data_IF_241246005215
#
_entry.id   IF_241246005215
#
_cell.length_a   1.000
_cell.length_b   1.000
_cell.length_c   1.000
_cell.angle_alpha   90.00
_cell.angle_beta   90.00
_cell.angle_gamma   90.00
#
_symmetry.space_group_name_H-M   'P 1'
#
loop_
_entity.id
_entity.type
_entity.pdbx_description
1 polymer ?
#
# COMPACT_ATOMS: atom_id res chain seq x y z
N UNK A 1 -0.20 -8.35 11.26
CA UNK A 1 1.02 -9.53 11.49
C UNK A 1 2.25 -8.91 11.74
N UNK A 2 3.25 -9.61 12.52
CA UNK A 2 4.44 -9.39 13.65
C UNK A 2 5.48 -9.81 12.62
N UNK A 3 6.86 -8.83 13.11
CA UNK A 3 7.87 -9.31 12.67
C UNK A 3 8.35 -10.59 13.01
N UNK A 4 8.26 -11.66 13.43
CA UNK A 4 8.17 -13.11 13.52
C UNK A 4 7.19 -13.80 12.90
N UNK A 5 6.24 -13.12 12.31
CA UNK A 5 5.17 -14.38 11.49
C UNK A 5 5.40 -15.19 10.07
N UNK A 6 4.75 -15.98 9.64
CA UNK A 6 5.39 -16.50 8.69
C UNK A 6 5.52 -15.73 7.44
N UNK A 7 4.69 -14.50 6.96
CA UNK A 7 5.23 -13.68 5.94
C UNK A 7 6.37 -12.90 6.00
N UNK A 8 6.53 -12.87 7.31
CA UNK A 8 8.33 -12.04 7.66
C UNK A 8 8.66 -12.97 6.90
N UNK A 9 8.98 -14.63 7.58
CA UNK A 9 9.97 -14.96 6.85
C UNK A 9 9.96 -15.34 5.84
N UNK A 10 9.11 -15.18 5.03
CA UNK A 10 8.87 -15.17 3.24
C UNK A 10 9.42 -14.33 2.67
N UNK A 11 9.46 -12.98 3.41
CA UNK A 11 9.70 -11.67 2.68
C UNK A 11 11.26 -11.59 2.93
N UNK A 12 11.77 -12.10 3.90
CA UNK A 12 13.42 -12.15 3.91
C UNK A 12 14.07 -13.08 3.02
N UNK A 13 13.52 -14.74 3.26
CA UNK A 13 13.86 -15.61 1.85
C UNK A 13 13.70 -15.23 0.46
N UNK A 14 12.65 -14.13 -0.05
CA UNK A 14 12.61 -13.86 -1.38
C UNK A 14 13.35 -12.35 -1.75
N UNK A 15 13.72 -11.81 -0.51
CA UNK A 15 14.27 -10.47 -0.80
C UNK A 15 13.55 -9.33 -1.39
N UNK A 16 11.97 -9.52 -0.84
CA UNK A 16 11.15 -8.74 -1.16
C UNK A 16 10.83 -7.05 -0.05
N UNK A 17 10.92 -6.15 0.06
CA UNK A 17 10.65 -5.42 0.77
C UNK A 17 9.32 -5.64 1.32
N UNK A 18 9.11 -5.52 2.25
CA UNK A 18 7.50 -5.66 2.92
C UNK A 18 7.37 -4.75 4.66
N UNK A 19 6.33 -4.50 4.75
CA UNK A 19 6.18 -3.52 5.91
C UNK A 19 4.66 -4.12 6.75
N UNK A 20 4.78 -4.52 7.91
CA UNK A 20 3.93 -5.42 8.58
C UNK A 20 3.38 -5.05 9.98
N UNK A 21 2.12 -4.92 9.81
CA UNK A 21 1.45 -4.54 11.48
C UNK A 21 1.30 -3.06 11.24
N UNK A 22 0.91 -2.57 9.46
CA UNK A 22 0.51 -1.80 9.38
C UNK A 22 -1.20 -1.14 9.50
N UNK A 23 -1.01 -0.20 10.55
CA UNK A 23 -2.37 0.10 11.37
C UNK A 23 -3.71 0.33 10.62
N UNK A 24 -4.60 -0.54 10.99
CA UNK A 24 -5.90 0.33 10.15
C UNK A 24 -5.52 0.17 8.34
N UNK A 25 -4.26 -0.30 7.54
CA UNK A 25 -4.05 -0.35 6.19
C UNK A 25 -5.46 -0.88 5.41
N UNK A 26 -5.84 -1.96 5.76
CA UNK A 26 -6.87 -2.10 4.95
C UNK A 26 -8.13 -1.50 5.19
N UNK A 27 -8.25 -0.36 5.73
CA UNK A 27 -9.83 0.13 5.79
C UNK A 27 -9.22 1.39 5.51
N UNK A 28 -7.51 1.97 5.49
CA UNK A 28 -7.78 3.25 4.73
C UNK A 28 -6.77 3.36 3.43
N UNK A 29 -6.89 2.65 3.02
CA UNK A 29 -6.20 2.46 1.55
C UNK A 29 -7.36 1.82 0.45
N UNK A 30 -7.98 2.47 -0.04
CA UNK A 30 -9.09 2.34 -1.23
C UNK A 30 -8.20 1.43 -2.10
N UNK A 31 -9.20 0.70 -2.19
CA UNK A 31 -9.44 -0.21 -3.44
C UNK A 31 -9.12 0.02 -4.52
N UNK A 32 -7.77 -0.20 -5.58
CA UNK A 32 -7.07 -0.19 -6.63
C UNK A 32 -6.06 0.91 -6.43
N UNK A 33 -6.16 1.31 -5.57
CA UNK A 33 -4.95 2.54 -4.97
C UNK A 33 -3.47 1.78 -5.49
N UNK A 34 -2.43 2.95 -5.78
CA UNK A 34 -1.28 2.48 -6.46
C UNK A 34 -0.71 2.59 -5.20
N UNK A 35 0.34 1.77 -4.58
CA UNK A 35 1.06 1.88 -3.37
C UNK A 35 2.32 1.39 -3.47
N UNK A 36 3.16 2.83 -3.19
CA UNK A 36 4.53 2.31 -2.39
C UNK A 36 4.89 1.71 -1.23
N UNK A 37 5.49 0.94 -1.41
CA UNK A 37 6.65 0.45 0.16
C UNK A 37 7.90 0.15 0.50
N UNK A 38 8.15 1.01 1.48
CA UNK A 38 10.07 0.95 1.88
C UNK A 38 9.93 0.50 2.79
N UNK A 39 10.66 -1.05 2.79
CA UNK A 39 10.51 -2.06 3.64
C UNK A 39 11.87 -1.54 4.95
N UNK A 40 12.74 -0.93 4.44
CA UNK A 40 14.04 0.03 5.45
C UNK A 40 13.30 0.56 6.29
N UNK A 41 12.34 1.84 6.18
CA UNK A 41 11.90 2.60 7.12
C UNK A 41 10.54 2.32 7.50
N UNK A 42 9.88 1.31 7.12
CA UNK A 42 9.15 0.70 7.48
C UNK A 42 7.43 1.28 6.94
N UNK A 43 7.79 2.37 5.98
CA UNK A 43 6.70 3.59 5.44
C UNK A 43 6.01 2.78 4.19
N UNK A 44 4.52 2.61 4.48
CA UNK A 44 3.78 2.86 3.64
C UNK A 44 2.78 4.03 2.54
N UNK A 45 2.99 4.24 1.58
CA UNK A 45 2.34 5.24 0.74
C UNK A 45 1.16 5.16 -0.07
N UNK A 46 0.52 5.39 -0.19
CA UNK A 46 -0.45 5.49 -1.27
C UNK A 46 -0.64 7.24 -2.32
N UNK A 47 -1.20 6.57 -3.10
CA UNK A 47 -1.80 7.38 -4.59
C UNK A 47 -3.47 7.50 -4.26
N UNK A 48 -4.04 8.93 -4.37
CA UNK A 48 -5.48 8.70 -4.67
C UNK A 48 -5.55 8.82 -5.98
N UNK A 49 -6.58 7.66 -6.39
CA UNK A 49 -6.96 6.96 -7.72
C UNK A 49 -7.61 8.94 -8.71
N UNK A 50 -6.95 8.90 -9.66
CA UNK A 50 -7.31 10.35 -10.57
C UNK A 50 -9.39 10.28 -10.82
N UNK A 51 -9.63 8.92 -10.72
CA UNK A 51 -11.51 8.75 -10.95
C UNK A 51 -12.01 9.27 -9.59
N UNK A 52 -11.70 9.95 -8.54
CA UNK A 52 -12.45 10.85 -8.02
C UNK A 52 -12.33 12.22 -8.20
N UNK A 53 -11.76 13.03 -9.33
CA UNK A 53 -11.88 14.29 -9.72
C UNK A 53 -13.08 14.26 -10.37
N UNK A 54 -14.05 15.19 -10.29
CA UNK A 54 -15.40 14.97 -10.82
C UNK A 54 -14.99 15.41 -12.23
N UNK A 55 -15.44 14.94 -13.41
CA UNK A 55 -15.32 14.72 -14.74
C UNK A 55 -15.87 15.94 -15.07
N UNK A 56 -14.97 16.85 -15.58
CA UNK A 56 -15.49 18.40 -15.93
C UNK A 56 -16.17 17.27 -17.72
N UNK A 57 -17.28 17.69 -17.55
CA UNK A 57 -17.81 17.15 -19.34
C UNK A 57 -17.15 18.43 -20.54
N UNK A 58 -16.30 18.52 -20.97
CA UNK A 58 -16.37 19.05 -21.88
C UNK A 58 -16.85 18.51 -23.09
N UNK A 59 -18.26 19.55 -23.33
CA UNK A 59 -19.21 19.87 -24.01
C UNK A 59 -18.48 20.38 -25.39
N UNK A 60 -18.13 19.94 -26.73
CA UNK A 60 -17.77 20.72 -28.52
C UNK A 60 -18.48 20.00 -29.09
#
# INVERSE_FOLDING_TARGET
GGSTSHLASLARERGIPMVLGADNATQRIPEGSMVSVNGVSGVVRWMPNESTAPQHVRMT
#
